data_IF_512417361303
#
_entry.id   IF_512417361303
#
_cell.length_a   1.000
_cell.length_b   1.000
_cell.length_c   1.000
_cell.angle_alpha   90.00
_cell.angle_beta   90.00
_cell.angle_gamma   90.00
#
_symmetry.space_group_name_H-M   'P 1'
#
loop_
_entity.id
_entity.type
_entity.pdbx_description
1 polymer ?
#
# COMPACT_ATOMS: atom_id res chain seq x y z
N UNK A 1 4.64 15.80 -15.63
CA UNK A 1 5.28 16.94 -15.97
C UNK A 1 6.60 17.38 -17.55
N UNK A 2 5.94 15.73 -18.19
CA UNK A 2 6.33 15.87 -19.84
C UNK A 2 5.38 16.70 -20.40
N UNK A 3 4.00 16.74 -20.03
CA UNK A 3 3.13 17.58 -21.03
C UNK A 3 3.44 19.06 -20.55
N UNK A 4 4.29 19.76 -19.56
CA UNK A 4 4.44 20.94 -19.53
C UNK A 4 5.65 21.10 -20.00
N UNK A 5 6.71 20.49 -19.94
CA UNK A 5 7.82 20.71 -20.70
C UNK A 5 7.47 20.87 -22.53
N UNK A 6 6.48 19.62 -22.60
CA UNK A 6 6.44 19.80 -24.74
C UNK A 6 5.56 21.24 -24.58
N UNK A 7 4.55 21.68 -24.07
CA UNK A 7 4.06 23.07 -24.05
C UNK A 7 5.27 24.23 -24.41
N UNK A 8 6.42 24.18 -23.46
CA UNK A 8 7.55 25.13 -23.63
C UNK A 8 8.39 25.18 -24.54
N UNK A 9 8.76 23.96 -24.83
CA UNK A 9 9.45 23.22 -26.16
C UNK A 9 8.53 23.75 -27.42
N UNK A 10 7.71 23.65 -27.52
CA UNK A 10 6.71 23.90 -28.70
C UNK A 10 6.57 25.80 -28.81
N UNK A 11 6.52 26.20 -28.07
CA UNK A 11 6.26 27.66 -27.66
C UNK A 11 7.73 28.57 -28.08
N UNK A 12 8.78 27.53 -27.60
CA UNK A 12 10.35 28.17 -28.20
C UNK A 12 10.55 27.86 -29.57
N UNK A 13 10.06 26.92 -29.89
CA UNK A 13 10.24 26.45 -31.45
C UNK A 13 9.67 27.35 -32.21
N UNK A 14 8.22 27.96 -32.02
CA UNK A 14 7.45 28.89 -32.85
C UNK A 14 8.11 30.18 -32.46
N UNK A 15 8.43 30.47 -31.40
CA UNK A 15 8.98 32.21 -31.25
C UNK A 15 10.43 32.16 -32.13
N UNK A 16 11.30 30.86 -32.31
CA UNK A 16 12.17 30.73 -32.98
C UNK A 16 12.24 31.03 -34.52
N UNK A 17 10.93 30.42 -34.95
CA UNK A 17 10.58 30.20 -36.53
C UNK A 17 9.96 32.11 -36.88
N UNK A 18 9.34 32.53 -35.55
CA UNK A 18 8.88 34.14 -35.93
C UNK A 18 9.78 35.01 -35.67
N UNK A 19 11.02 34.94 -34.85
CA UNK A 19 12.60 35.53 -35.12
C UNK A 19 12.98 35.55 -36.35
N UNK A 20 13.01 34.23 -37.56
CA UNK A 20 14.01 34.15 -38.50
C UNK A 20 12.83 34.67 -39.94
N UNK A 21 11.79 34.50 -39.34
CA UNK A 21 10.27 34.90 -40.60
C UNK A 21 10.71 36.35 -40.45
N UNK A 22 10.09 36.81 -41.73
CA UNK A 22 9.71 38.15 -42.02
C UNK A 22 8.44 38.30 -41.98
N UNK A 23 7.92 39.93 -41.23
CA UNK A 23 6.72 40.07 -41.44
C UNK A 23 4.83 39.55 -41.60
N UNK A 24 5.22 38.68 -43.05
CA UNK A 24 4.10 37.84 -43.17
C UNK A 24 4.65 36.81 -43.24
N UNK A 25 3.13 36.14 -42.48
CA UNK A 25 3.03 34.87 -42.20
C UNK A 25 3.41 34.75 -39.98
N UNK A 26 3.58 34.93 -39.76
CA UNK A 26 3.94 35.11 -38.36
C UNK A 26 2.68 34.77 -37.46
N UNK A 27 1.32 34.73 -37.80
CA UNK A 27 0.29 34.57 -36.91
C UNK A 27 -0.32 33.16 -37.03
N UNK A 28 -0.01 32.42 -38.52
CA UNK A 28 -0.13 31.36 -38.64
C UNK A 28 0.31 30.49 -38.34
N UNK A 29 1.71 30.67 -38.56
CA UNK A 29 3.21 29.97 -37.50
C UNK A 29 2.72 30.31 -36.12
N UNK A 30 2.52 30.70 -35.20
CA UNK A 30 2.16 30.71 -33.81
C UNK A 30 1.04 30.04 -33.54
N UNK A 31 -0.30 30.28 -34.81
CA UNK A 31 -1.27 29.31 -34.45
C UNK A 31 -1.17 27.84 -34.17
N UNK A 32 -0.06 27.22 -35.25
CA UNK A 32 0.10 26.12 -35.13
C UNK A 32 0.94 25.35 -33.75
N UNK A 33 2.19 26.70 -33.51
CA UNK A 33 2.49 25.85 -32.16
C UNK A 33 2.38 26.36 -30.82
N UNK A 34 1.39 27.18 -31.14
CA UNK A 34 -0.01 26.34 -29.76
C UNK A 34 -1.01 25.35 -29.85
N UNK A 35 -1.12 25.06 -31.01
CA UNK A 35 -2.13 23.93 -31.45
C UNK A 35 -1.60 22.30 -30.72
N UNK A 36 0.38 22.63 -30.97
CA UNK A 36 1.02 21.38 -31.35
C UNK A 36 1.02 21.00 -29.49
N UNK A 37 1.47 21.97 -28.42
CA UNK A 37 1.75 22.63 -27.15
C UNK A 37 0.11 22.15 -26.99
N UNK A 38 -0.88 22.73 -26.77
CA UNK A 38 -2.24 21.62 -26.71
C UNK A 38 -2.53 20.48 -26.61
N UNK A 39 -2.35 19.84 -28.35
CA UNK A 39 -2.18 18.51 -28.54
C UNK A 39 -1.45 17.08 -27.60
N UNK A 40 0.15 17.52 -26.83
CA UNK A 40 0.63 17.25 -26.17
C UNK A 40 0.15 17.20 -24.88
N UNK A 41 -0.29 18.25 -24.41
CA UNK A 41 -1.31 18.14 -22.82
C UNK A 41 -1.97 17.34 -23.21
N UNK A 42 -3.01 16.85 -23.87
CA UNK A 42 -4.20 16.33 -24.32
C UNK A 42 -3.60 15.10 -24.45
N UNK A 43 -2.55 14.66 -24.99
CA UNK A 43 -2.10 13.07 -24.84
C UNK A 43 -1.16 13.06 -23.34
N UNK A 44 -0.62 13.96 -22.49
CA UNK A 44 -0.13 13.84 -21.50
C UNK A 44 -1.84 13.69 -20.70
N UNK A 45 -2.77 13.42 -20.80
CA UNK A 45 -3.92 13.58 -19.78
C UNK A 45 -4.67 12.07 -20.39
N UNK A 46 -4.73 11.73 -21.84
CA UNK A 46 -5.02 10.63 -21.96
C UNK A 46 -4.25 9.21 -21.67
N UNK A 47 -2.66 9.24 -21.39
CA UNK A 47 -2.17 8.18 -20.39
C UNK A 47 -2.12 8.82 -18.92
N UNK A 48 -2.44 9.63 -18.58
CA UNK A 48 -2.86 10.07 -17.01
C UNK A 48 -3.65 9.15 -16.47
N UNK A 49 -5.23 9.01 -17.13
CA UNK A 49 -6.25 8.53 -16.40
C UNK A 49 -5.86 6.96 -16.28
N UNK A 50 -5.32 6.20 -17.38
CA UNK A 50 -5.44 4.39 -17.23
C UNK A 50 -4.05 4.93 -16.74
N UNK A 51 -3.17 4.96 -16.05
CA UNK A 51 -2.18 5.28 -15.41
C UNK A 51 -2.72 5.47 -13.65
N UNK A 52 -3.93 6.18 -13.36
CA UNK A 52 -4.27 6.32 -12.21
C UNK A 52 -5.11 4.86 -11.59
N UNK A 53 -6.15 4.59 -12.56
CA UNK A 53 -6.53 3.56 -12.40
C UNK A 53 -5.37 2.04 -12.33
N UNK A 54 -4.94 2.10 -13.16
CA UNK A 54 -4.18 1.14 -12.44
C UNK A 54 -3.27 1.02 -11.26
N UNK A 55 -2.94 2.41 -11.03
CA UNK A 55 -2.53 2.62 -9.14
C UNK A 55 -3.23 2.47 -8.60
N UNK A 56 -4.50 2.37 -8.61
CA UNK A 56 -5.71 2.14 -7.74
C UNK A 56 -5.75 0.90 -7.60
N UNK A 57 -5.83 -0.30 -8.62
CA UNK A 57 -5.76 -1.33 -8.42
C UNK A 57 -5.12 -2.06 -8.05
N UNK A 58 -3.35 -1.47 -8.03
CA UNK A 58 -2.05 -1.83 -7.72
C UNK A 58 -1.95 -1.89 -6.14
N UNK A 59 -2.61 -0.30 -5.64
CA UNK A 59 -2.59 -0.42 -4.34
C UNK A 59 -3.20 -1.02 -3.65
N UNK A 60 -4.69 -1.21 -3.95
CA UNK A 60 -5.76 -1.92 -3.48
C UNK A 60 -5.10 -3.77 -3.41
N UNK A 61 -4.26 -3.96 -4.21
CA UNK A 61 -3.47 -5.10 -4.04
C UNK A 61 -2.41 -5.41 -3.58
N UNK A 62 -1.39 -4.40 -3.03
CA UNK A 62 -0.58 -4.27 -1.45
C UNK A 62 -1.33 -4.23 -0.81
N UNK A 63 -2.50 -3.34 -0.37
CA UNK A 63 -2.83 -3.36 0.86
C UNK A 63 -3.85 -4.52 1.84
N UNK A 64 -4.31 -5.34 0.72
CA UNK A 64 -4.34 -6.88 0.99
C UNK A 64 -3.28 -7.66 1.25
N UNK A 65 -2.29 -7.31 0.51
CA UNK A 65 -1.02 -8.43 1.04
C UNK A 65 -0.35 -7.80 2.27
N UNK A 66 -0.09 -6.80 2.42
CA UNK A 66 -0.47 -6.22 4.01
C UNK A 66 -1.08 -6.58 4.87
N UNK A 67 -2.57 -6.84 5.06
CA UNK A 67 -2.81 -7.62 5.78
C UNK A 67 -2.78 -8.76 5.89
N UNK A 68 -2.51 -9.65 4.75
CA UNK A 68 -2.11 -11.39 5.51
C UNK A 68 -0.36 -11.14 6.16
N UNK A 69 0.23 -10.17 5.82
CA UNK A 69 1.28 -9.87 6.78
C UNK A 69 0.84 -9.53 7.94
N UNK A 70 0.25 -8.41 8.26
CA UNK A 70 -0.35 -8.06 9.80
C UNK A 70 -0.77 -9.64 10.54
N UNK A 71 -1.60 -9.73 9.78
CA UNK A 71 -2.51 -11.39 10.49
C UNK A 71 -1.21 -12.50 10.75
N UNK A 72 0.01 -12.78 9.83
CA UNK A 72 0.64 -13.85 10.40
C UNK A 72 1.89 -13.45 11.37
N UNK A 73 1.65 -12.19 11.31
CA UNK A 73 2.86 -11.20 12.35
C UNK A 73 2.26 -11.90 13.45
N UNK A 74 0.42 -11.10 13.69
CA UNK A 74 0.20 -11.38 15.23
C UNK A 74 -0.04 -12.68 15.31
N UNK A 75 -0.44 -13.80 14.67
CA UNK A 75 -0.34 -15.00 14.71
C UNK A 75 1.10 -15.22 15.35
N UNK A 76 2.39 -15.01 14.64
CA UNK A 76 3.91 -15.54 15.61
C UNK A 76 3.62 -14.46 16.95
N UNK A 77 3.16 -13.23 16.99
CA UNK A 77 3.15 -12.76 18.53
C UNK A 77 2.25 -13.59 19.88
N UNK A 78 1.48 -13.98 19.06
CA UNK A 78 0.27 -15.09 20.00
C UNK A 78 0.94 -16.29 20.23
N UNK A 79 1.82 -17.10 19.04
CA UNK A 79 2.12 -18.30 19.48
C UNK A 79 3.23 -18.22 20.72
N UNK A 80 3.92 -17.18 20.66
CA UNK A 80 5.33 -16.70 21.60
C UNK A 80 4.66 -16.21 23.13
N UNK A 81 3.78 -15.51 23.06
CA UNK A 81 2.92 -15.15 24.25
C UNK A 81 2.08 -16.46 25.04
N UNK A 82 1.71 -17.76 23.93
CA UNK A 82 1.20 -18.52 24.51
C UNK A 82 1.73 -19.71 25.38
N UNK A 83 3.36 -19.78 24.54
CA UNK A 83 4.30 -20.84 25.07
C UNK A 83 4.37 -19.77 26.62
N UNK A 84 4.66 -18.57 26.56
CA UNK A 84 4.96 -17.96 28.12
C UNK A 84 4.07 -17.69 29.07
N UNK A 85 2.75 -18.03 28.54
CA UNK A 85 1.34 -18.42 29.39
C UNK A 85 1.64 -19.92 29.70
N UNK A 86 1.79 -20.13 28.98
CA UNK A 86 1.79 -21.99 29.36
C UNK A 86 2.84 -22.91 30.20
N UNK A 87 4.41 -22.07 30.47
CA UNK A 87 5.15 -21.84 31.24
C UNK A 87 4.76 -21.70 32.50
N UNK A 88 4.03 -21.08 32.47
CA UNK A 88 2.95 -20.83 34.23
C UNK A 88 2.19 -21.90 34.53
N UNK A 89 1.42 -22.56 33.92
CA UNK A 89 0.21 -23.50 33.84
C UNK A 89 0.88 -24.99 34.52
N UNK A 90 1.70 -24.90 33.81
CA UNK A 90 2.41 -26.87 34.59
C UNK A 90 2.77 -26.52 36.42
N UNK A 91 3.15 -25.66 36.83
CA UNK A 91 3.84 -25.34 38.10
C UNK A 91 2.85 -24.56 39.49
N UNK A 92 1.11 -25.00 38.49
CA UNK A 92 -0.04 -24.18 39.46
C UNK A 92 -0.96 -25.40 39.73
N UNK A 93 -0.65 -26.50 38.87
CA UNK A 93 -1.95 -27.58 38.87
C UNK A 93 -1.43 -28.76 40.59
N UNK A 94 -0.24 -28.44 41.08
CA UNK A 94 -0.26 -29.98 42.00
C UNK A 94 -0.35 -29.50 43.68
N UNK A 95 -1.53 -28.30 43.97
CA UNK A 95 -2.24 -27.90 45.09
C UNK A 95 -3.66 -27.95 44.76
N UNK A 96 -4.22 -29.18 44.81
CA UNK A 96 -5.50 -29.39 45.44
C UNK A 96 -6.28 -30.37 45.22
N UNK A 97 -6.52 -31.48 46.07
CA UNK A 97 -7.64 -32.41 46.29
C UNK A 97 -6.97 -33.42 46.65
N UNK A 98 -7.43 -33.78 48.59
CA UNK A 98 -7.63 -34.33 49.01
C UNK A 98 -9.57 -34.46 48.86
N UNK A 99 -9.67 -36.10 47.89
CA UNK A 99 -10.95 -36.30 48.12
C UNK A 99 -11.14 -37.10 49.13
N UNK A 100 -12.60 -37.73 50.05
CA UNK A 100 -12.62 -37.95 50.91
C UNK A 100 -12.47 -40.09 50.64
N UNK A 101 -12.12 -40.41 51.97
CA UNK A 101 -12.79 -41.63 52.11
C UNK A 101 -12.29 -43.24 52.19
N UNK A 102 -11.34 -43.40 53.15
CA UNK A 102 -10.79 -44.74 53.47
C UNK A 102 -11.19 -45.26 54.88
N UNK A 103 -12.06 -46.13 55.11
CA UNK A 103 -12.63 -47.29 55.55
C UNK A 103 -12.24 -47.03 57.27
N UNK A 104 -12.99 -47.09 57.98
CA UNK A 104 -13.16 -47.84 59.35
C UNK A 104 -12.64 -49.21 59.18
N UNK A 105 -11.95 -50.04 60.49
CA UNK A 105 -12.02 -51.07 60.72
C UNK A 105 -10.29 -50.97 61.36
N UNK A 106 -10.66 -51.14 63.13
CA UNK A 106 -10.21 -51.81 63.51
C UNK A 106 -10.24 -51.67 65.00
N UNK A 107 -11.66 -52.16 65.50
CA UNK A 107 -11.74 -53.36 66.46
C UNK A 107 -10.83 -54.50 67.05
N UNK A 108 -10.12 -53.93 68.19
CA UNK A 108 -9.68 -55.16 68.71
C UNK A 108 -9.37 -54.84 70.22
N UNK A 109 -10.17 -54.69 71.20
CA UNK A 109 -10.13 -56.23 71.76
C UNK A 109 -8.83 -56.36 72.89
N UNK A 110 -9.21 -56.11 73.99
CA UNK A 110 -8.93 -56.18 75.40
C UNK A 110 -8.83 -55.37 76.22
#
# INVERSE_FOLDING_TARGET
LFGLLGTVMGMIQAFNQIANMGTLGKAEELAVGIGVALLTTAAGLLIAIPSLIMYMFLSGKVDSVVMEMDEAAQNVVHLICAEALSGQKMTTRTRTKPSAKQKATRKESA
#
